data_IF_621381265402
#
_entry.id   IF_621381265402
#
_cell.length_a   1.000
_cell.length_b   1.000
_cell.length_c   1.000
_cell.angle_alpha   90.00
_cell.angle_beta   90.00
_cell.angle_gamma   90.00
#
_symmetry.space_group_name_H-M   'P 1'
#
loop_
_entity.id
_entity.type
_entity.pdbx_description
1 polymer ?
#
# COMPACT_ATOMS: atom_id res chain seq x y z
N UNK A 1 14.74 21.77 -2.27
CA UNK A 1 15.17 20.41 -1.60
C UNK A 1 13.75 19.36 -1.32
N UNK A 2 12.76 18.30 -2.35
CA UNK A 2 11.32 17.78 -1.13
C UNK A 2 12.07 17.01 -0.71
N UNK A 3 10.70 17.40 0.71
CA UNK A 3 10.27 16.58 1.83
C UNK A 3 9.46 15.27 1.62
N UNK A 4 9.98 14.17 1.21
CA UNK A 4 9.11 12.54 1.32
C UNK A 4 8.94 12.18 2.89
N UNK A 5 7.86 11.87 2.89
CA UNK A 5 6.95 11.53 4.01
C UNK A 5 6.73 9.66 3.94
N UNK A 6 7.41 8.79 4.47
CA UNK A 6 7.07 7.18 4.39
C UNK A 6 6.68 6.59 5.30
N UNK A 7 5.58 6.03 5.53
CA UNK A 7 4.55 5.66 6.84
C UNK A 7 3.52 4.25 6.15
N UNK A 8 4.25 3.20 7.43
CA UNK A 8 3.31 1.79 6.76
C UNK A 8 3.12 1.27 7.89
N UNK A 9 2.42 0.02 8.46
CA UNK A 9 2.03 -0.53 9.49
C UNK A 9 1.26 0.23 10.03
N UNK A 10 0.46 1.00 9.90
CA UNK A 10 -0.49 2.12 11.02
C UNK A 10 -1.52 1.12 11.28
N UNK A 11 -2.03 0.31 10.53
CA UNK A 11 -2.98 -1.03 11.31
C UNK A 11 -4.15 -0.70 12.04
N UNK A 12 -5.21 0.87 11.15
CA UNK A 12 -5.99 1.51 12.08
C UNK A 12 -5.87 1.95 13.11
N UNK A 13 -4.62 2.38 13.93
CA UNK A 13 -4.55 3.01 14.78
C UNK A 13 -4.31 4.08 14.82
N UNK A 14 -5.66 5.16 15.46
CA UNK A 14 -5.77 6.53 15.28
C UNK A 14 -4.97 7.38 15.57
N UNK A 15 -4.06 7.38 16.32
CA UNK A 15 -2.90 7.88 17.32
C UNK A 15 -1.41 8.10 16.48
N UNK A 16 -1.49 6.94 15.71
CA UNK A 16 -0.46 6.92 14.61
C UNK A 16 -1.07 8.16 13.58
N UNK A 17 -2.20 7.94 12.67
CA UNK A 17 -3.05 8.83 11.66
C UNK A 17 -2.75 9.91 12.31
N UNK A 18 -3.22 10.30 13.66
CA UNK A 18 -3.12 11.84 14.13
C UNK A 18 -2.09 12.19 14.22
N UNK A 19 -0.36 11.46 14.39
CA UNK A 19 0.39 12.31 14.22
C UNK A 19 1.11 12.56 13.14
N UNK A 20 0.39 11.33 11.94
CA UNK A 20 0.92 11.80 10.37
C UNK A 20 0.30 13.14 9.83
N UNK A 21 -0.79 12.80 9.96
CA UNK A 21 -1.57 14.09 9.65
C UNK A 21 -0.85 15.74 10.13
N UNK A 22 -0.85 15.80 11.69
CA UNK A 22 -0.12 16.44 11.99
C UNK A 22 1.52 17.49 11.60
N UNK A 23 1.99 15.99 11.46
CA UNK A 23 3.16 16.29 10.50
C UNK A 23 3.30 16.93 9.05
N UNK A 24 2.58 16.35 8.55
CA UNK A 24 1.95 17.06 7.18
C UNK A 24 1.71 18.20 6.80
N UNK A 25 0.79 18.65 7.95
CA UNK A 25 0.10 19.83 8.03
C UNK A 25 1.42 21.10 8.13
N UNK A 26 2.31 20.73 8.93
CA UNK A 26 3.22 21.24 9.82
C UNK A 26 4.53 21.49 9.00
N UNK A 27 5.02 19.82 8.00
CA UNK A 27 6.28 20.29 7.57
C UNK A 27 6.25 20.34 6.05
N UNK A 28 4.84 20.31 5.66
CA UNK A 28 3.98 20.12 4.28
C UNK A 28 4.68 19.60 3.28
N UNK A 29 5.09 18.06 3.45
CA UNK A 29 5.78 17.54 2.43
C UNK A 29 5.55 17.49 1.13
N UNK A 30 6.34 17.38 0.01
CA UNK A 30 5.82 17.35 -1.12
C UNK A 30 5.02 15.50 -1.66
N UNK A 31 5.84 14.68 -1.40
CA UNK A 31 4.93 13.36 -1.13
C UNK A 31 4.83 12.71 0.18
N UNK A 32 3.83 12.32 0.35
CA UNK A 32 3.33 11.35 1.59
C UNK A 32 3.42 9.48 1.07
N UNK A 33 4.03 9.01 1.39
CA UNK A 33 3.92 7.47 0.33
C UNK A 33 3.04 6.52 1.89
N UNK A 34 2.35 5.84 1.68
CA UNK A 34 1.89 4.75 2.64
C UNK A 34 1.67 2.96 1.76
N UNK A 35 2.42 2.68 2.98
CA UNK A 35 3.43 1.87 2.24
C UNK A 35 2.02 0.20 2.63
N UNK A 36 1.39 0.33 2.90
CA UNK A 36 0.50 -0.64 3.14
C UNK A 36 0.30 -1.11 4.96
N UNK A 37 -0.59 -1.81 5.25
CA UNK A 37 -1.29 -2.50 7.10
C UNK A 37 -1.68 -1.02 7.28
N UNK A 38 -2.68 -0.85 6.68
CA UNK A 38 -3.24 0.57 7.05
C UNK A 38 -4.61 0.40 7.66
N UNK A 39 -5.42 -0.58 7.47
CA UNK A 39 -6.37 -0.45 7.70
C UNK A 39 -6.66 -1.52 9.26
N UNK A 40 -7.44 -1.45 10.16
CA UNK A 40 -7.73 -2.15 11.07
C UNK A 40 -7.88 -3.74 11.09
N UNK A 41 -6.90 -4.62 11.77
CA UNK A 41 -7.08 -5.60 11.39
C UNK A 41 -7.36 -6.70 12.56
N UNK A 42 -8.38 -7.94 12.26
CA UNK A 42 -9.38 -8.38 13.19
C UNK A 42 -9.09 -9.03 14.85
N UNK A 43 -7.74 -8.87 15.28
CA UNK A 43 -7.20 -9.12 16.20
C UNK A 43 -6.50 -8.23 17.30
N UNK A 44 -7.53 -7.19 17.58
CA UNK A 44 -7.59 -6.14 19.01
C UNK A 44 -7.92 -5.19 18.85
N UNK A 45 -8.24 -4.59 17.96
CA UNK A 45 -8.21 -2.91 17.31
C UNK A 45 -9.67 -2.56 17.60
N UNK A 46 -10.49 -2.28 18.08
CA UNK A 46 -11.49 -2.24 18.79
C UNK A 46 -11.39 -0.32 18.33
N UNK A 47 -12.01 -0.59 16.61
CA UNK A 47 -12.09 0.64 16.16
C UNK A 47 -13.11 1.74 16.74
N UNK A 48 -13.49 2.51 17.18
CA UNK A 48 -14.30 3.26 17.57
C UNK A 48 -15.48 4.14 16.74
N UNK A 49 -14.76 3.71 15.49
CA UNK A 49 -15.97 3.80 13.97
C UNK A 49 -16.35 2.27 13.01
N UNK A 50 -17.52 2.43 12.98
CA UNK A 50 -18.20 1.06 12.31
C UNK A 50 -17.68 0.96 11.12
N UNK A 51 -17.33 2.18 10.02
CA UNK A 51 -16.77 1.97 9.29
C UNK A 51 -14.88 2.78 9.27
N UNK A 52 -13.91 1.94 9.68
CA UNK A 52 -12.76 3.04 9.66
C UNK A 52 -12.59 3.58 8.23
N UNK A 53 -12.47 3.09 6.96
CA UNK A 53 -12.12 3.39 5.99
C UNK A 53 -12.73 4.82 5.36
N UNK A 54 -14.32 4.56 5.92
CA UNK A 54 -14.82 6.28 5.21
C UNK A 54 -15.03 6.97 6.05
N UNK A 55 -15.25 6.49 7.81
CA UNK A 55 -15.42 7.49 8.45
C UNK A 55 -14.33 8.10 9.50
N UNK A 56 -13.21 7.64 8.86
CA UNK A 56 -11.87 8.39 9.67
C UNK A 56 -10.66 8.15 8.85
N UNK A 57 -10.36 6.89 7.64
CA UNK A 57 -9.30 7.11 7.21
C UNK A 57 -9.64 8.46 5.91
N UNK A 58 -10.47 7.70 5.31
CA UNK A 58 -11.10 8.73 3.80
C UNK A 58 -11.07 10.37 4.30
N UNK A 59 -12.05 10.54 5.33
CA UNK A 59 -12.64 11.97 5.63
C UNK A 59 -11.20 12.58 6.31
N UNK A 60 -10.65 11.92 6.99
CA UNK A 60 -9.58 12.97 7.73
C UNK A 60 -8.51 13.26 6.14
N UNK A 61 -8.11 12.15 5.45
CA UNK A 61 -7.18 12.69 4.37
C UNK A 61 -8.35 14.09 3.42
N UNK A 62 -9.63 13.73 2.79
CA UNK A 62 -10.53 14.76 2.49
C UNK A 62 -10.18 16.25 3.31
N UNK A 63 -10.34 16.09 4.25
CA UNK A 63 -10.13 17.41 5.65
C UNK A 63 -8.93 18.13 4.98
N UNK A 64 -7.71 17.56 5.06
CA UNK A 64 -6.48 17.73 5.01
C UNK A 64 -6.55 18.55 3.74
N UNK A 65 -6.83 17.79 2.97
CA UNK A 65 -6.87 18.34 1.43
C UNK A 65 -7.12 19.57 1.20
N UNK A 66 -8.92 19.66 1.68
CA UNK A 66 -9.43 20.55 1.97
C UNK A 66 -9.29 21.51 2.58
N UNK A 67 -8.52 21.38 4.01
CA UNK A 67 -7.87 22.74 4.67
C UNK A 67 -6.00 23.26 3.90
N UNK A 68 -5.61 21.88 3.22
CA UNK A 68 -3.92 22.28 2.44
C UNK A 68 -4.31 22.92 1.19
N UNK A 69 -5.12 22.60 0.50
CA UNK A 69 -5.46 23.68 -0.84
C UNK A 69 -4.24 22.92 -1.77
N UNK A 70 -3.46 23.90 -2.18
CA UNK A 70 -1.72 23.44 -3.36
C UNK A 70 -0.95 23.56 -2.31
N UNK A 71 -1.01 23.35 -1.23
CA UNK A 71 0.03 22.63 -0.45
C UNK A 71 -0.46 21.47 0.44
N UNK A 72 -1.45 20.49 -0.31
CA UNK A 72 -1.69 19.37 -0.09
C UNK A 72 -0.56 17.89 -1.08
N UNK A 73 -0.15 16.95 -0.54
CA UNK A 73 0.88 16.46 -0.83
C UNK A 73 0.37 15.69 -2.03
N UNK A 74 1.11 15.23 -2.86
CA UNK A 74 1.33 13.98 -3.79
C UNK A 74 0.96 12.78 -2.82
N UNK A 75 -0.28 12.50 -2.19
CA UNK A 75 -0.51 11.06 -1.50
C UNK A 75 -0.20 9.76 -2.24
N UNK A 76 0.96 9.03 -2.04
CA UNK A 76 0.63 7.58 -2.94
C UNK A 76 0.41 6.48 -1.67
N UNK A 77 -0.17 5.18 -2.11
CA UNK A 77 -0.59 4.44 -1.32
C UNK A 77 -0.77 3.46 -2.13
N UNK A 78 -0.25 2.18 -1.09
CA UNK A 78 -0.33 1.07 -1.62
C UNK A 78 -1.35 0.10 -0.13
N UNK A 79 -1.58 -1.29 -0.56
CA UNK A 79 -2.39 -2.22 0.32
C UNK A 79 -1.09 -3.42 1.24
N UNK A 80 -1.06 -3.45 1.90
CA UNK A 80 -0.37 -4.54 2.62
C UNK A 80 -1.21 -6.22 3.02
N UNK A 81 0.04 -6.71 3.34
CA UNK A 81 -0.31 -8.34 3.78
C UNK A 81 -2.31 -8.20 4.57
N UNK A 82 -2.08 -7.17 5.20
CA UNK A 82 -2.89 -7.53 6.20
C UNK A 82 -4.46 -6.82 6.25
N UNK A 83 -4.09 -5.83 5.39
CA UNK A 83 -5.16 -5.32 4.16
C UNK A 83 -6.13 -6.03 3.01
N UNK A 84 -7.23 -6.35 3.69
CA UNK A 84 -8.29 -7.60 2.91
C UNK A 84 -8.57 -6.45 1.37
N UNK A 85 -8.09 -7.26 -0.01
CA UNK A 85 -8.20 -6.63 -0.68
C UNK A 85 -9.61 -6.27 -1.57
N UNK A 86 -11.05 -6.88 -0.71
CA UNK A 86 -12.42 -6.41 -0.59
C UNK A 86 -12.13 -5.02 -0.63
N UNK A 87 -11.37 -4.44 -0.17
CA UNK A 87 -10.91 -3.01 0.52
C UNK A 87 -10.71 -2.08 -1.24
N UNK A 88 -10.00 -2.90 -1.98
CA UNK A 88 -9.41 -2.28 -2.90
C UNK A 88 -9.83 -1.18 -3.78
N UNK A 89 -10.79 -1.33 -4.26
CA UNK A 89 -12.03 -0.73 -4.89
C UNK A 89 -12.23 0.28 -3.82
N UNK A 90 -12.64 0.29 -2.83
CA UNK A 90 -12.71 1.90 -2.03
C UNK A 90 -11.36 2.87 -2.11
N UNK A 91 -10.45 1.92 -2.49
CA UNK A 91 -8.82 3.02 -2.52
C UNK A 91 -9.26 3.63 -3.87
N UNK A 92 -9.31 2.80 -4.85
CA UNK A 92 -9.53 2.93 -6.18
C UNK A 92 -10.53 4.08 -6.54
N UNK A 93 -12.04 4.23 -5.79
CA UNK A 93 -12.68 5.47 -5.90
C UNK A 93 -12.29 6.51 -4.67
N UNK A 94 -11.75 6.84 -3.85
CA UNK A 94 -10.85 7.52 -3.19
C UNK A 94 -9.58 8.07 -4.45
N UNK A 95 -9.36 7.46 -5.07
CA UNK A 95 -8.33 8.20 -6.27
C UNK A 95 -9.02 8.98 -7.08
N UNK A 96 -10.15 8.45 -7.69
CA UNK A 96 -11.15 9.18 -8.80
C UNK A 96 -11.41 10.45 -8.31
N UNK A 97 -11.78 10.71 -6.88
CA UNK A 97 -11.92 11.76 -5.81
C UNK A 97 -11.13 12.61 -5.74
N UNK A 98 -9.52 12.23 -6.13
CA UNK A 98 -8.60 13.07 -6.05
C UNK A 98 -7.67 13.48 -4.69
N UNK A 99 -7.73 12.36 -4.10
CA UNK A 99 -7.46 11.97 -2.09
C UNK A 99 -6.34 11.31 -2.12
N UNK A 100 -5.93 10.53 -3.18
CA UNK A 100 -4.18 9.97 -3.20
C UNK A 100 -4.12 9.24 -4.75
N UNK A 101 -3.17 8.77 -5.15
CA UNK A 101 -2.82 7.82 -6.07
C UNK A 101 -3.01 6.12 -5.44
N UNK A 102 -3.94 5.68 -5.67
CA UNK A 102 -3.56 4.16 -5.75
C UNK A 102 -2.85 3.79 -6.70
N UNK A 103 -1.64 2.55 -6.16
CA UNK A 103 -0.26 2.28 -6.58
C UNK A 103 0.27 1.23 -7.46
N UNK A 104 -0.58 -0.15 -6.37
CA UNK A 104 -0.52 -1.19 -6.86
C UNK A 104 -0.26 -1.65 -8.59
N UNK A 105 0.36 -2.02 -8.92
CA UNK A 105 0.77 -2.32 -9.89
C UNK A 105 0.24 -1.24 -11.01
N UNK A 106 0.94 0.07 -10.85
CA UNK A 106 0.86 1.22 -11.72
C UNK A 106 2.14 2.15 -11.54
N UNK A 107 2.45 2.78 -12.14
CA UNK A 107 3.75 3.89 -12.28
C UNK A 107 3.48 5.19 -12.20
N UNK A 108 3.57 6.22 -11.54
CA UNK A 108 3.06 7.84 -11.50
C UNK A 108 4.73 8.30 -11.93
N UNK A 109 4.51 9.65 -12.90
CA UNK A 109 5.47 10.36 -13.45
C UNK A 109 4.73 11.70 -12.58
N UNK A 110 6.00 11.85 -11.40
CA UNK A 110 5.43 13.25 -10.49
C UNK A 110 7.04 13.89 -10.21
N UNK A 111 7.20 15.29 -10.96
CA UNK A 111 8.45 15.73 -10.67
C UNK A 111 9.17 15.20 -11.71
N UNK A 112 10.65 14.92 -11.20
CA UNK A 112 11.75 14.31 -12.08
C UNK A 112 11.75 12.89 -11.42
N UNK A 113 10.74 12.52 -10.68
CA UNK A 113 10.71 10.74 -10.51
C UNK A 113 9.60 10.39 -10.90
N UNK A 114 9.83 8.78 -11.11
CA UNK A 114 8.68 7.87 -11.86
C UNK A 114 9.02 6.72 -10.04
N UNK A 115 7.36 6.69 -9.80
CA UNK A 115 6.89 5.89 -8.46
C UNK A 115 6.43 4.96 -9.19
N UNK A 116 7.12 3.72 -8.33
CA UNK A 116 6.28 2.32 -9.20
C UNK A 116 5.62 1.77 -7.36
N UNK A 117 4.61 1.53 -7.92
CA UNK A 117 3.84 0.59 -6.83
C UNK A 117 3.12 -0.94 -6.26
N UNK A 118 3.51 -1.57 -5.57
CA UNK A 118 3.33 -3.23 -5.82
C UNK A 118 3.00 -3.38 -3.92
N UNK A 119 1.79 -3.91 -4.19
CA UNK A 119 1.85 -4.52 -2.76
C UNK A 119 1.69 -5.87 -2.17
N UNK A 120 1.98 -6.85 -3.27
CA UNK A 120 1.92 -7.91 -2.79
C UNK A 120 3.50 -8.63 -2.02
N UNK A 121 3.39 -9.49 -1.38
CA UNK A 121 4.49 -9.61 -0.69
C UNK A 121 4.76 -11.53 -0.69
N UNK A 122 6.24 -12.22 -0.23
CA UNK A 122 6.38 -13.41 -0.50
C UNK A 122 5.45 -13.70 0.70
N UNK A 123 5.12 -15.37 0.35
CA UNK A 123 4.57 -15.88 1.59
C UNK A 123 4.85 -15.88 2.59
N UNK A 124 3.88 -16.10 3.84
CA UNK A 124 4.33 -15.86 4.70
C UNK A 124 3.35 -17.07 5.71
N UNK A 125 3.21 -16.99 7.05
CA UNK A 125 2.60 -17.95 7.89
C UNK A 125 1.21 -17.68 8.26
N UNK A 126 1.02 -16.56 7.59
CA UNK A 126 -0.35 -15.96 7.81
C UNK A 126 -1.42 -16.98 6.60
N UNK A 127 -2.68 -16.76 7.02
CA UNK A 127 -3.91 -17.32 6.69
C UNK A 127 -4.50 -16.65 5.39
N UNK A 128 -4.45 -15.34 5.40
CA UNK A 128 -4.97 -14.42 4.29
C UNK A 128 -3.49 -14.07 3.07
N UNK A 129 -4.25 -14.35 2.46
CA UNK A 129 -3.66 -14.55 1.10
C UNK A 129 -3.61 -13.78 0.30
N UNK A 130 -4.56 -12.48 0.14
CA UNK A 130 -4.96 -11.52 -0.92
C UNK A 130 -3.75 -10.81 -1.42
N UNK A 131 -2.66 -10.44 -1.08
CA UNK A 131 -1.79 -9.99 -1.31
C UNK A 131 -0.16 -10.32 -1.42
N UNK A 132 -0.70 -12.06 -1.17
CA UNK A 132 0.96 -12.88 -0.87
C UNK A 132 1.22 -13.46 -2.26
N UNK A 133 1.90 -13.89 -3.16
CA UNK A 133 2.37 -13.97 -4.26
C UNK A 133 3.67 -14.93 -4.22
N UNK A 134 4.14 -16.26 -4.97
CA UNK A 134 5.37 -16.58 -4.67
C UNK A 134 6.60 -15.52 -5.40
N UNK A 135 7.56 -15.54 -5.17
CA UNK A 135 8.56 -14.59 -4.93
C UNK A 135 9.32 -15.21 -6.39
N UNK A 136 10.39 -15.64 -6.41
CA UNK A 136 10.86 -15.77 -7.60
C UNK A 136 10.87 -17.30 -8.02
N UNK A 137 10.37 -17.61 -7.61
CA UNK A 137 9.92 -19.48 -7.63
C UNK A 137 8.90 -19.90 -6.49
N UNK A 138 8.26 -20.93 -6.85
CA UNK A 138 7.23 -21.48 -6.24
C UNK A 138 7.55 -22.05 -5.03
N UNK A 139 9.19 -21.65 -4.40
CA UNK A 139 9.43 -22.06 -2.91
C UNK A 139 8.82 -21.39 -1.63
N UNK A 140 8.22 -21.97 -1.12
CA UNK A 140 8.21 -21.23 0.06
C UNK A 140 8.51 -22.01 1.82
N UNK A 141 9.07 -20.51 2.06
CA UNK A 141 10.08 -20.86 3.58
C UNK A 141 9.09 -21.94 4.54
N UNK A 142 10.40 -22.64 5.19
CA UNK A 142 9.43 -23.31 6.23
C UNK A 142 8.75 -22.81 7.19
N UNK A 143 7.44 -23.20 7.55
CA UNK A 143 6.42 -22.24 8.65
C UNK A 143 5.64 -21.24 7.55
N UNK A 144 6.32 -21.23 6.43
CA UNK A 144 4.89 -19.86 5.90
C UNK A 144 3.79 -20.98 5.07
N UNK A 145 2.87 -20.69 4.57
CA UNK A 145 1.32 -21.26 3.68
C UNK A 145 1.74 -20.42 2.70
N UNK A 146 1.48 -21.76 1.69
CA UNK A 146 1.45 -21.67 0.07
C UNK A 146 0.27 -20.62 -0.39
N UNK A 147 0.47 -19.26 -1.17
CA UNK A 147 -0.83 -18.65 -1.45
C UNK A 147 -1.82 -19.66 -1.99
N UNK A 148 -1.72 -20.44 -2.74
CA UNK A 148 -2.92 -21.60 -2.68
C UNK A 148 -3.72 -22.27 -1.77
N UNK A 149 -3.23 -22.15 -0.80
CA UNK A 149 -3.36 -22.81 0.63
C UNK A 149 -4.07 -22.10 2.02
N UNK A 150 -4.31 -20.97 1.71
CA UNK A 150 -5.04 -19.93 2.48
C UNK A 150 -6.30 -19.83 2.43
N UNK A 151 -7.09 -17.98 2.62
CA UNK A 151 -8.21 -18.43 2.37
C UNK A 151 -8.08 -16.64 1.70
N UNK A 152 -9.26 -15.68 0.67
CA UNK A 152 -9.21 -14.78 0.28
C UNK A 152 -10.34 -13.69 0.66
N UNK A 153 -10.35 -12.45 0.61
CA UNK A 153 -11.34 -11.88 1.18
C UNK A 153 -12.51 -11.90 -0.13
N UNK A 154 -11.72 -12.17 -1.30
CA UNK A 154 -12.48 -11.87 -2.17
C UNK A 154 -11.94 -13.04 -3.28
N UNK A 155 -12.46 -13.47 -4.77
CA UNK A 155 -12.01 -14.28 -5.82
C UNK A 155 -10.64 -13.91 -6.06
N UNK A 156 -9.82 -14.71 -5.57
CA UNK A 156 -8.59 -14.73 -6.18
C UNK A 156 -8.50 -14.50 -7.49
N UNK A 157 -7.22 -14.16 -8.05
CA UNK A 157 -6.81 -13.98 -9.32
C UNK A 157 -6.69 -15.55 -10.09
N UNK A 158 -6.97 -15.76 -11.37
CA UNK A 158 -7.25 -16.75 -11.90
C UNK A 158 -5.02 -17.28 -12.15
N UNK A 159 -4.65 -16.26 -11.93
CA UNK A 159 -2.89 -17.19 -12.38
C UNK A 159 -2.27 -16.85 -11.04
N UNK A 160 -3.29 -17.04 -9.58
CA UNK A 160 -2.08 -17.48 -8.14
C UNK A 160 -1.13 -18.02 -8.29
N UNK A 161 -1.55 -19.48 -8.87
CA UNK A 161 -0.64 -20.68 -9.17
C UNK A 161 0.63 -20.51 -9.97
N UNK A 162 0.60 -19.43 -11.09
CA UNK A 162 1.95 -19.38 -11.45
C UNK A 162 2.24 -17.81 -11.64
N UNK A 163 1.53 -17.07 -11.03
CA UNK A 163 2.14 -15.75 -11.21
C UNK A 163 2.94 -15.89 -10.12
N UNK A 164 4.16 -14.53 -10.05
CA UNK A 164 5.45 -14.36 -9.09
C UNK A 164 5.49 -12.98 -8.75
N UNK A 165 6.27 -12.36 -7.68
CA UNK A 165 6.67 -10.95 -7.62
C UNK A 165 7.34 -10.71 -8.48
N UNK A 166 8.48 -11.57 -9.61
CA UNK A 166 9.14 -11.40 -10.33
C UNK A 166 8.65 -11.10 -11.45
N UNK A 167 7.58 -11.72 -11.73
CA UNK A 167 7.36 -11.89 -13.30
C UNK A 167 6.19 -10.22 -13.49
N UNK A 168 5.83 -9.98 -11.87
CA UNK A 168 4.76 -8.56 -11.95
C UNK A 168 5.70 -7.50 -11.90
N UNK A 169 6.61 -7.67 -11.19
CA UNK A 169 7.70 -6.40 -11.13
C UNK A 169 8.14 -5.99 -13.21
N UNK A 170 8.76 -7.35 -13.46
CA UNK A 170 9.13 -7.46 -14.68
C UNK A 170 8.27 -6.65 -15.80
N UNK A 171 7.27 -6.91 -15.29
CA UNK A 171 5.93 -6.04 -16.60
C UNK A 171 5.52 -4.62 -15.84
N UNK A 172 5.73 -4.69 -14.60
CA UNK A 172 5.31 -3.14 -14.17
C UNK A 172 7.12 -2.26 -14.47
N UNK A 173 8.16 -2.29 -14.52
CA UNK A 173 9.17 -1.89 -14.86
C UNK A 173 8.88 -1.93 -16.56
N UNK A 174 9.13 -3.11 -16.94
CA UNK A 174 9.70 -2.88 -18.58
C UNK A 174 10.89 -3.05 -18.42
N UNK A 175 11.17 -2.17 -19.97
CA UNK A 175 12.13 -1.18 -20.56
C UNK A 175 12.68 0.19 -19.72
N UNK A 176 12.14 0.56 -18.75
CA UNK A 176 12.05 2.08 -18.13
C UNK A 176 13.48 2.51 -17.73
N UNK A 177 13.69 3.87 -17.94
CA UNK A 177 15.00 3.92 -17.16
C UNK A 177 14.87 4.24 -15.74
N UNK A 178 15.38 3.48 -14.75
CA UNK A 178 15.29 3.46 -13.28
C UNK A 178 16.18 4.40 -12.42
N UNK A 179 16.96 5.15 -13.27
CA UNK A 179 17.92 6.31 -12.33
C UNK A 179 17.11 7.45 -11.82
N UNK A 180 15.77 7.42 -11.93
CA UNK A 180 15.11 8.65 -10.84
C UNK A 180 13.61 7.62 -10.50
N UNK A 181 14.01 6.19 -10.48
CA UNK A 181 12.98 5.66 -9.67
C UNK A 181 13.12 5.53 -8.45
N UNK A 182 11.54 5.70 -7.84
CA UNK A 182 10.92 5.18 -5.93
C UNK A 182 10.08 4.47 -6.02
N UNK A 183 10.74 3.21 -5.65
CA UNK A 183 9.76 2.12 -5.41
C UNK A 183 8.77 2.07 -3.96
N UNK A 184 7.72 1.93 -4.40
CA UNK A 184 6.85 1.83 -2.86
C UNK A 184 6.40 0.41 -2.97
N UNK A 185 6.63 -0.40 -1.94
CA UNK A 185 6.62 -1.58 -2.36
C UNK A 185 6.86 -2.38 -0.12
N UNK A 186 5.61 -3.10 -0.04
CA UNK A 186 5.21 -3.38 1.32
C UNK A 186 6.04 -4.13 1.74
N UNK A 187 6.48 -5.09 0.42
CA UNK A 187 7.84 -6.54 1.02
C UNK A 187 9.16 -5.48 1.33
N UNK A 188 10.05 -5.65 2.11
CA UNK A 188 11.79 -5.13 1.91
C UNK A 188 12.09 -5.71 0.92
N UNK A 189 13.53 -5.22 0.30
CA UNK A 189 14.01 -5.84 -0.53
C UNK A 189 14.80 -7.24 0.14
N UNK A 190 15.12 -8.21 -0.72
CA UNK A 190 16.15 -9.71 0.03
C UNK A 190 17.27 -8.48 0.26
N UNK A 191 18.01 -9.20 1.17
CA UNK A 191 19.76 -8.64 1.64
C UNK A 191 19.94 -7.45 1.99
N UNK A 192 18.49 -6.57 2.41
CA UNK A 192 18.88 -5.16 2.62
C UNK A 192 19.60 -5.29 4.16
N UNK A 193 20.80 -5.19 4.67
CA UNK A 193 21.57 -5.13 5.44
C UNK A 193 21.44 -3.56 6.03
#
# INVERSE_FOLDING_TARGET
>A
MSTCFFATDLHGYESRYNKLFELIEKEKPRFVLLGGDLLPHGFGIKSEYDDFFKDFLLAKFQLLRDKMKDQYPDVLVILGNDDPRINEQRFQEAEEEGVWKYMHMKKHFLDDFTFYGYSHVPPTPFRLKDWERYDVSRYVDPGCIHPTDGFFSMDPDEDIEYSSIKNDLEKLVGEDDLSNAVFLFHSPPYKTD
#
